data_IF_909551972801
#
_entry.id   IF_909551972801
#
_cell.length_a   1.000
_cell.length_b   1.000
_cell.length_c   1.000
_cell.angle_alpha   90.00
_cell.angle_beta   90.00
_cell.angle_gamma   90.00
#
_symmetry.space_group_name_H-M   'P 1'
#
loop_
_entity.id
_entity.type
_entity.pdbx_description
1 polymer ?
#
# COMPACT_ATOMS: atom_id res chain seq x y z
N UNK A 1 14.73 -10.51 -8.32
CA UNK A 1 15.50 -9.51 -7.75
C UNK A 1 16.31 -9.94 -6.55
N UNK A 2 17.45 -8.73 -6.33
CA UNK A 2 17.96 -8.71 -4.40
C UNK A 2 17.05 -7.62 -3.97
N UNK A 3 17.07 -7.44 -2.63
CA UNK A 3 16.36 -6.37 -1.82
C UNK A 3 16.83 -4.48 -2.57
N UNK A 4 17.90 -4.16 -2.39
CA UNK A 4 18.26 -2.93 -3.35
C UNK A 4 17.66 -2.82 -4.31
N UNK A 5 17.63 -3.82 -5.07
CA UNK A 5 17.09 -3.82 -6.51
C UNK A 5 15.49 -3.36 -6.27
N UNK A 6 14.99 -4.33 -5.38
CA UNK A 6 13.45 -4.30 -4.89
C UNK A 6 13.15 -2.91 -4.44
N UNK A 7 14.02 -2.09 -3.80
CA UNK A 7 13.76 -0.85 -2.65
C UNK A 7 14.43 0.19 -4.14
N UNK A 8 15.09 0.10 -4.60
CA UNK A 8 15.16 1.51 -6.02
C UNK A 8 14.40 1.09 -6.99
N UNK A 9 13.79 0.06 -7.40
CA UNK A 9 12.66 -0.75 -8.16
C UNK A 9 11.31 0.15 -7.89
N UNK A 10 11.17 -0.31 -6.77
CA UNK A 10 9.73 0.51 -6.47
C UNK A 10 9.42 2.12 -6.09
N UNK A 11 11.15 2.25 -5.90
CA UNK A 11 10.67 3.94 -5.60
C UNK A 11 10.42 4.87 -6.66
N UNK A 12 11.27 3.86 -8.08
CA UNK A 12 10.99 4.62 -9.43
C UNK A 12 9.48 4.04 -9.87
N UNK A 13 9.01 2.68 -9.75
CA UNK A 13 7.65 2.72 -10.38
C UNK A 13 6.44 3.65 -9.46
N UNK A 14 7.01 4.00 -7.79
CA UNK A 14 5.94 4.49 -7.08
C UNK A 14 6.07 6.03 -8.38
N UNK A 15 6.50 7.02 -8.61
CA UNK A 15 7.02 7.69 -9.12
C UNK A 15 6.04 7.78 -10.46
N UNK A 16 6.54 6.78 -11.08
CA UNK A 16 6.16 6.61 -12.43
C UNK A 16 4.57 6.65 -12.80
N UNK A 17 4.08 5.28 -11.56
CA UNK A 17 2.47 4.95 -11.79
C UNK A 17 1.72 5.52 -10.75
N UNK A 18 2.57 5.57 -9.56
CA UNK A 18 1.81 5.79 -8.30
C UNK A 18 0.86 7.21 -8.00
N UNK A 19 2.12 8.48 -8.22
CA UNK A 19 2.79 9.62 -8.46
C UNK A 19 2.13 10.09 -9.92
N UNK A 20 1.74 9.58 -10.77
CA UNK A 20 1.36 10.05 -11.73
C UNK A 20 -0.05 10.56 -11.65
N UNK A 21 -1.00 11.85 -12.07
CA UNK A 21 -1.97 11.91 -12.40
C UNK A 21 -2.66 10.79 -13.40
N UNK A 22 -4.01 10.81 -12.84
CA UNK A 22 -4.93 9.97 -13.52
C UNK A 22 -5.56 11.27 -14.23
N UNK A 23 -6.31 10.83 -15.48
CA UNK A 23 -7.24 11.89 -16.48
C UNK A 23 -7.61 13.01 -15.61
N UNK A 24 -8.36 12.87 -14.32
CA UNK A 24 -8.76 13.67 -13.68
C UNK A 24 -8.15 14.46 -12.62
N UNK A 25 -7.05 14.56 -12.64
CA UNK A 25 -5.90 15.13 -12.56
C UNK A 25 -5.37 14.92 -10.99
N UNK A 26 -5.61 13.66 -10.33
CA UNK A 26 -4.91 13.62 -8.74
C UNK A 26 -4.68 12.25 -9.51
N UNK A 27 -3.05 12.64 -8.85
CA UNK A 27 -2.57 11.14 -8.53
C UNK A 27 -3.33 9.63 -7.83
N UNK A 28 -2.47 8.74 -8.06
CA UNK A 28 -3.19 7.68 -7.83
C UNK A 28 -3.49 7.62 -5.62
N UNK A 29 -2.09 7.64 -5.55
CA UNK A 29 -1.85 8.36 -4.34
C UNK A 29 -1.69 9.84 -4.24
N UNK A 30 -2.43 9.95 -3.41
CA UNK A 30 -2.07 11.63 -3.15
C UNK A 30 -1.03 12.03 -2.26
N UNK A 31 -0.80 11.25 -1.85
CA UNK A 31 0.24 11.13 -0.33
C UNK A 31 1.75 10.53 -0.74
N UNK A 32 1.42 9.56 -1.86
CA UNK A 32 2.82 8.41 -1.89
C UNK A 32 4.20 9.69 -2.33
N UNK A 33 4.09 10.65 -3.07
CA UNK A 33 4.74 11.55 -3.10
C UNK A 33 5.56 12.36 -2.02
N UNK A 34 5.12 12.86 -1.14
CA UNK A 34 5.48 13.18 0.37
C UNK A 34 6.25 12.09 1.25
N UNK A 35 5.28 11.07 1.19
CA UNK A 35 5.89 9.69 1.96
C UNK A 35 7.24 9.29 1.44
N UNK A 36 7.70 9.53 -0.10
CA UNK A 36 9.07 9.35 -0.57
C UNK A 36 10.32 10.14 -0.38
N UNK A 37 9.38 11.17 -0.19
CA UNK A 37 10.52 12.71 -0.38
C UNK A 37 10.93 12.50 1.32
N UNK A 38 9.97 12.43 2.09
CA UNK A 38 10.10 12.34 3.55
C UNK A 38 11.02 11.21 4.12
N UNK A 39 11.11 10.36 3.51
CA UNK A 39 11.46 8.78 3.66
C UNK A 39 10.96 8.60 4.96
N UNK A 40 9.55 8.52 4.88
CA UNK A 40 8.38 8.03 5.36
C UNK A 40 7.84 6.17 5.43
N UNK A 41 8.64 5.92 4.58
CA UNK A 41 8.76 4.56 3.72
C UNK A 41 9.45 3.63 4.58
N UNK A 42 9.47 2.94 5.11
CA UNK A 42 9.83 1.19 5.43
C UNK A 42 10.09 0.16 4.36
N UNK A 43 11.11 -0.23 4.03
CA UNK A 43 11.02 -1.10 3.32
C UNK A 43 11.48 -2.70 4.08
N UNK A 44 10.84 -3.48 3.69
CA UNK A 44 10.69 -4.84 4.77
C UNK A 44 11.28 -6.08 3.18
N UNK A 45 12.36 -6.58 3.90
CA UNK A 45 12.80 -8.12 3.33
C UNK A 45 11.94 -9.20 3.51
N UNK A 46 10.66 -9.31 3.27
CA UNK A 46 9.75 -10.17 3.82
C UNK A 46 9.57 -12.11 3.35
N UNK A 47 10.94 -11.91 2.71
CA UNK A 47 10.55 -13.60 1.76
C UNK A 47 11.00 -14.58 2.34
N UNK A 48 11.81 -14.25 3.80
CA UNK A 48 11.66 -15.09 5.00
C UNK A 48 11.29 -14.84 5.84
N UNK A 49 10.46 -16.17 6.55
CA UNK A 49 10.39 -15.63 8.21
C UNK A 49 9.08 -14.85 8.15
N UNK A 50 7.93 -14.69 7.63
CA UNK A 50 7.09 -13.75 6.72
C UNK A 50 6.53 -12.67 8.13
N UNK A 51 6.36 -13.38 8.96
CA UNK A 51 5.33 -12.32 9.94
C UNK A 51 6.11 -12.12 10.99
N UNK A 52 7.73 -12.77 11.48
CA UNK A 52 8.51 -12.14 12.01
C UNK A 52 8.65 -10.71 11.46
N UNK A 53 9.19 -10.73 10.03
CA UNK A 53 9.74 -9.47 9.09
C UNK A 53 8.70 -8.63 9.13
N UNK A 54 7.14 -8.89 9.10
CA UNK A 54 6.15 -7.53 9.16
C UNK A 54 5.80 -6.80 10.82
N UNK A 55 6.75 -7.85 11.59
CA UNK A 55 6.25 -7.14 12.78
C UNK A 55 7.58 -6.02 13.26
N UNK A 56 8.31 -6.19 12.02
CA UNK A 56 9.34 -5.01 12.25
C UNK A 56 9.37 -3.81 11.90
N UNK A 57 7.56 -3.77 11.43
CA UNK A 57 7.51 -2.21 10.87
C UNK A 57 7.47 -1.50 12.25
N UNK A 58 8.71 -0.45 11.88
CA UNK A 58 8.23 0.85 12.91
C UNK A 58 7.74 1.76 12.80
N UNK A 59 6.24 1.91 13.67
CA UNK A 59 5.38 2.56 13.17
C UNK A 59 5.25 3.81 13.94
N UNK A 60 6.24 4.36 14.66
CA UNK A 60 6.64 5.45 15.36
C UNK A 60 7.70 6.93 14.26
N UNK A 61 8.96 5.99 13.23
CA UNK A 61 9.14 6.69 12.49
C UNK A 61 8.21 6.95 11.23
N UNK A 62 7.96 5.65 10.67
CA UNK A 62 7.04 5.59 9.36
C UNK A 62 5.48 5.52 9.42
N UNK A 63 5.29 6.29 8.00
CA UNK A 63 3.62 6.26 8.08
C UNK A 63 3.43 5.19 7.20
N UNK A 64 4.16 4.09 6.43
CA UNK A 64 3.87 2.85 5.52
C UNK A 64 5.30 2.22 5.56
N UNK A 65 4.96 0.67 5.45
CA UNK A 65 5.80 -0.14 5.17
C UNK A 65 5.58 -1.12 3.93
N UNK A 66 6.89 -1.13 3.51
CA UNK A 66 6.74 -1.83 2.07
C UNK A 66 7.42 -3.53 2.45
N UNK A 67 6.78 -4.48 2.82
CA UNK A 67 7.20 -5.80 2.75
C UNK A 67 7.01 -6.37 2.24
N UNK A 68 8.25 -6.79 0.94
CA UNK A 68 8.69 -7.52 0.04
C UNK A 68 8.52 -8.80 0.14
N UNK A 69 7.38 -9.61 -0.49
CA UNK A 69 7.26 -11.03 -0.38
C UNK A 69 7.75 -11.91 -1.57
N UNK A 70 8.81 -11.45 -2.07
CA UNK A 70 9.47 -11.74 -3.26
C UNK A 70 8.79 -12.40 -5.01
N UNK A 71 8.98 -12.43 -6.06
CA UNK A 71 8.78 -12.00 -7.14
C UNK A 71 8.17 -13.94 -7.72
N UNK A 72 7.54 -13.62 -8.71
CA UNK A 72 6.52 -14.80 -9.07
C UNK A 72 5.34 -15.37 -8.22
N UNK A 73 5.12 -16.60 -8.39
CA UNK A 73 4.15 -17.43 -7.54
C UNK A 73 4.50 -17.57 -5.74
N UNK A 74 3.73 -17.45 -5.00
CA UNK A 74 4.28 -17.54 -3.48
C UNK A 74 3.60 -19.34 -3.32
N UNK A 75 4.11 -19.76 -2.40
CA UNK A 75 3.47 -21.31 -2.02
C UNK A 75 2.59 -21.48 -0.85
N UNK A 76 2.38 -19.75 -0.48
CA UNK A 76 1.67 -19.31 0.61
C UNK A 76 0.40 -18.51 0.27
N UNK A 77 -0.54 -18.46 0.51
CA UNK A 77 -1.83 -17.09 0.63
C UNK A 77 -1.37 -15.90 1.56
N UNK A 78 -1.31 -14.65 0.51
CA UNK A 78 -0.85 -13.38 1.06
C UNK A 78 -2.13 -12.87 1.79
N UNK A 79 -3.32 -13.06 1.08
CA UNK A 79 -4.43 -12.27 1.78
C UNK A 79 -4.22 -12.72 3.18
N UNK A 80 -4.31 -13.98 2.80
CA UNK A 80 -4.50 -15.00 4.44
C UNK A 80 -3.49 -14.62 5.65
N UNK A 81 -2.41 -14.09 5.04
CA UNK A 81 -1.26 -13.65 6.00
C UNK A 81 -1.57 -12.40 6.74
N UNK A 82 -1.92 -11.23 5.63
CA UNK A 82 -2.46 -10.01 5.79
C UNK A 82 -3.47 -9.92 6.82
N UNK A 83 -4.37 -10.78 6.46
CA UNK A 83 -5.31 -10.72 7.60
C UNK A 83 -5.17 -11.80 8.96
N UNK A 84 -3.85 -12.25 8.69
CA UNK A 84 -3.81 -12.75 10.40
C UNK A 84 -2.96 -11.23 11.04
N UNK A 85 -2.08 -11.09 10.48
CA UNK A 85 -1.65 -9.58 10.72
C UNK A 85 -2.52 -8.92 11.46
N UNK A 86 -2.98 -8.46 10.78
CA UNK A 86 -4.38 -7.47 10.58
C UNK A 86 -4.85 -7.71 12.41
N UNK A 87 -5.59 -9.32 12.53
CA UNK A 87 -6.02 -9.84 13.68
C UNK A 87 -4.74 -9.44 14.91
N UNK A 88 -3.90 -9.75 14.94
CA UNK A 88 -2.83 -9.22 16.01
C UNK A 88 -2.83 -7.42 15.84
N UNK A 89 -2.46 -6.79 15.11
CA UNK A 89 -2.56 -5.41 15.02
C UNK A 89 -3.51 -4.36 14.77
N UNK A 90 -4.14 -4.39 15.98
CA UNK A 90 -5.80 -3.66 15.56
C UNK A 90 -5.90 -2.37 14.99
N UNK A 91 -4.50 -1.26 15.19
CA UNK A 91 -4.48 -0.37 14.37
C UNK A 91 -3.49 0.25 13.44
N UNK A 92 -3.33 -1.48 12.84
CA UNK A 92 -2.68 -1.12 11.72
C UNK A 92 -3.21 -1.76 10.66
N UNK A 93 -3.40 -1.25 9.36
CA UNK A 93 -3.50 -1.88 8.33
C UNK A 93 -2.43 -2.75 7.37
N UNK A 94 -3.28 -4.19 7.18
CA UNK A 94 -2.31 -4.94 6.38
C UNK A 94 -3.21 -5.52 5.14
N UNK A 95 -2.84 -5.12 3.77
CA UNK A 95 -2.95 -5.38 2.57
C UNK A 95 -1.65 -5.11 1.58
N UNK A 96 -2.64 -6.66 0.42
CA UNK A 96 -2.07 -6.85 -0.38
C UNK A 96 -1.43 -6.16 -2.03
N UNK A 97 -0.18 -5.76 -2.76
CA UNK A 97 -0.49 -5.00 -3.54
C UNK A 97 0.53 -6.60 -4.39
N UNK A 98 0.01 -6.86 -5.35
CA UNK A 98 0.59 -8.00 -6.12
C UNK A 98 0.60 -7.40 -7.73
N UNK A 99 1.19 -7.91 -8.30
CA UNK A 99 1.13 -8.20 -9.89
C UNK A 99 -0.40 -8.48 -10.91
N UNK A 100 -0.76 -9.33 -9.91
CA UNK A 100 -2.66 -9.60 -10.09
C UNK A 100 -3.62 -8.99 -9.47
N UNK A 101 -3.25 -7.95 -8.36
CA UNK A 101 -4.38 -7.33 -8.02
C UNK A 101 -4.19 -5.94 -8.02
N UNK A 102 -4.73 -4.95 -8.39
CA UNK A 102 -4.98 -3.22 -8.06
C UNK A 102 -5.84 -2.98 -9.44
N UNK A 103 -6.72 -1.98 -8.62
CA UNK A 103 -7.91 -1.33 -9.56
C UNK A 103 -7.38 -0.44 -10.38
N UNK A 104 -6.18 0.39 -10.09
CA UNK A 104 -5.30 1.46 -10.98
C UNK A 104 -4.23 1.52 -11.64
N UNK A 105 -3.46 0.39 -10.74
CA UNK A 105 -2.36 0.18 -10.77
C UNK A 105 -2.07 -1.17 -9.93
N UNK A 106 -1.38 -2.34 -11.06
CA UNK A 106 -0.65 -3.87 -10.12
C UNK A 106 0.39 -2.89 -10.20
N UNK A 107 0.96 -3.74 -9.01
CA UNK A 107 2.55 -3.83 -8.82
C UNK A 107 3.29 -4.61 -9.74
N UNK A 108 4.90 -4.45 -9.86
CA UNK A 108 5.26 -5.44 -10.56
C UNK A 108 5.90 -6.49 -9.57
N UNK A 109 5.86 -6.87 -8.27
CA UNK A 109 5.90 -7.46 -7.58
C UNK A 109 5.24 -7.88 -6.40
N UNK A 110 5.10 -8.89 -5.73
CA UNK A 110 4.08 -9.43 -4.19
C UNK A 110 4.88 -8.38 -3.08
N UNK A 111 4.00 -7.46 -2.29
CA UNK A 111 4.14 -6.75 -1.19
C UNK A 111 3.01 -7.08 -0.23
N UNK A 112 3.09 -7.24 0.99
CA UNK A 112 2.38 -6.35 1.64
C UNK A 112 2.44 -5.27 2.11
N UNK A 113 1.73 -4.32 2.39
CA UNK A 113 1.82 -2.81 2.76
C UNK A 113 1.19 -2.91 4.28
N UNK A 114 1.94 -1.91 5.48
CA UNK A 114 1.11 -1.83 6.68
C UNK A 114 0.81 -0.44 6.50
N UNK A 115 0.15 0.18 6.72
CA UNK A 115 0.03 1.59 7.28
C UNK A 115 -0.84 1.96 8.73
N UNK A 116 -0.60 2.94 9.04
CA UNK A 116 -0.99 3.35 10.19
C UNK A 116 -2.92 3.75 10.04
N UNK A 117 -3.76 2.87 11.13
CA UNK A 117 -4.82 2.98 10.71
C UNK A 117 -5.65 4.40 10.96
N UNK A 118 -4.78 5.18 11.95
CA UNK A 118 -5.52 6.30 12.10
C UNK A 118 -5.07 7.56 10.96
N UNK A 119 -3.96 7.31 10.54
CA UNK A 119 -3.46 8.11 9.51
C UNK A 119 -4.21 8.22 8.34
N UNK A 120 -4.46 6.35 7.96
CA UNK A 120 -5.16 6.59 6.65
C UNK A 120 -6.62 7.00 6.61
N UNK A 121 -7.35 6.69 7.99
CA UNK A 121 -8.84 7.27 8.32
C UNK A 121 -8.71 8.82 8.14
N UNK A 122 -7.58 9.70 8.17
CA UNK A 122 -7.51 10.78 7.95
C UNK A 122 -7.32 11.16 7.26
N UNK A 123 -6.40 10.74 6.23
CA UNK A 123 -6.34 11.17 4.88
C UNK A 123 -7.68 10.67 4.06
N UNK A 124 -8.38 9.64 4.52
CA UNK A 124 -9.89 9.38 3.49
C UNK A 124 -10.56 10.63 4.10
N UNK A 125 -11.01 11.17 5.20
CA UNK A 125 -11.49 12.22 5.29
C UNK A 125 -11.16 13.49 4.80
N UNK A 126 -9.98 14.08 4.81
CA UNK A 126 -9.56 14.66 3.88
C UNK A 126 -9.99 14.30 2.46
N UNK A 127 -9.67 13.24 1.92
CA UNK A 127 -10.08 13.21 0.03
C UNK A 127 -11.57 13.03 0.18
N UNK A 128 -12.05 12.86 0.84
CA UNK A 128 -13.83 13.06 0.66
C UNK A 128 -14.37 14.46 1.26
N UNK A 129 -13.22 15.65 1.62
CA UNK A 129 -13.78 16.57 1.15
C UNK A 129 -13.40 17.69 -0.34
N UNK A 130 -12.83 16.64 -1.21
CA UNK A 130 -12.25 16.77 -2.65
C UNK A 130 -12.79 16.39 -3.54
N UNK A 131 -12.65 16.10 -5.22
CA UNK A 131 -12.74 15.71 -5.90
C UNK A 131 -12.38 14.57 -6.20
N UNK A 132 -11.56 13.85 -5.19
CA UNK A 132 -10.64 12.88 -5.57
C UNK A 132 -11.42 11.51 -5.85
N UNK A 133 -12.46 11.29 -5.32
CA UNK A 133 -12.98 9.69 -5.96
C UNK A 133 -14.29 10.25 -6.39
N UNK A 134 -14.50 11.02 -7.29
CA UNK A 134 -15.80 11.57 -8.09
C UNK A 134 -15.59 10.48 -9.45
N UNK A 135 -14.07 10.05 -9.63
CA UNK A 135 -13.91 9.16 -11.04
C UNK A 135 -13.98 8.04 -10.66
N UNK A 136 -13.89 7.67 -9.46
CA UNK A 136 -13.73 6.08 -8.89
C UNK A 136 -14.90 5.09 -9.41
N UNK A 137 -14.89 3.90 -9.49
CA UNK A 137 -15.94 3.16 -9.90
C UNK A 137 -16.84 2.73 -8.34
N UNK A 138 -17.64 3.08 -8.34
CA UNK A 138 -18.67 3.08 -7.46
C UNK A 138 -18.25 1.69 -6.68
N UNK A 139 -18.42 0.15 -6.76
CA UNK A 139 -17.98 -0.80 -6.07
C UNK A 139 -16.30 -0.87 -5.90
N UNK A 140 -15.88 -0.50 -6.54
CA UNK A 140 -14.48 -0.13 -5.92
C UNK A 140 -14.20 0.97 -4.79
N UNK A 141 -14.72 1.88 -4.74
CA UNK A 141 -14.92 3.00 -3.56
C UNK A 141 -16.18 2.18 -2.38
N UNK A 142 -16.94 1.63 -2.95
CA UNK A 142 -16.79 0.77 -1.60
C UNK A 142 -16.53 -0.10 -0.89
N UNK A 143 -15.42 -1.10 -1.97
CA UNK A 143 -14.72 -2.02 -1.41
C UNK A 143 -13.55 -1.59 -0.43
N UNK A 144 -13.26 -0.07 -0.82
CA UNK A 144 -12.02 0.55 -0.39
C UNK A 144 -12.43 1.40 1.18
N UNK A 145 -13.48 1.97 0.58
CA UNK A 145 -14.02 2.92 1.84
C UNK A 145 -14.80 2.69 2.96
N UNK A 146 -15.85 1.62 2.72
CA UNK A 146 -17.00 0.65 3.33
C UNK A 146 -18.21 1.79 2.88
N UNK A 147 -18.57 2.77 2.47
CA UNK A 147 -19.04 4.02 2.25
C UNK A 147 -19.19 3.45 0.74
N UNK A 148 -21.29 4.29 1.12
CA UNK A 148 -22.15 4.57 -0.95
C UNK A 148 -21.24 5.62 -1.38
N UNK A 149 -21.13 5.23 -2.87
CA UNK A 149 -20.56 6.54 -3.42
C UNK A 149 -21.79 7.79 -3.10
N UNK A 150 -21.74 9.00 -3.49
CA UNK A 150 -22.16 10.26 -3.36
C UNK A 150 -22.99 10.30 -4.43
#
# INVERSE_FOLDING_TARGET
MNFDTFVSTFLIWTEKEVEAKKDDGFPICPFARRARMMDLIQFIDARSNHKEMLRTFDRERYEIGIAWMGDGELSYDLDALAEDMQKEFSDLFFFTSTNKSGHFVRNFTNCIFIQLKKDILDKRDYLHSTNYYNSWPAEYYKLITGLEKP
#
